data_IF_509584240352
#
_entry.id   IF_509584240352
#
_cell.length_a   1.000
_cell.length_b   1.000
_cell.length_c   1.000
_cell.angle_alpha   90.00
_cell.angle_beta   90.00
_cell.angle_gamma   90.00
#
_symmetry.space_group_name_H-M   'P 1'
#
loop_
_entity.id
_entity.type
_entity.pdbx_description
1 polymer ?
#
# COMPACT_ATOMS: atom_id res chain seq x y z
N UNK A 1 23.50 -0.33 -23.27
CA UNK A 1 21.91 -0.56 -24.20
C UNK A 1 21.46 0.64 -23.79
N UNK A 2 21.11 1.41 -24.72
CA UNK A 2 20.19 2.79 -24.83
C UNK A 2 18.58 1.97 -24.52
N UNK A 3 18.23 2.32 -23.34
CA UNK A 3 16.79 1.82 -22.82
C UNK A 3 15.71 2.80 -23.50
N UNK A 4 15.09 2.88 -24.32
CA UNK A 4 13.69 3.57 -24.59
C UNK A 4 13.61 4.61 -23.47
N UNK A 5 13.71 5.99 -23.94
CA UNK A 5 12.81 6.78 -22.99
C UNK A 5 11.15 6.16 -22.22
N UNK A 6 11.42 5.94 -21.36
CA UNK A 6 10.01 5.79 -20.51
C UNK A 6 9.35 7.12 -20.73
N UNK A 7 8.50 6.71 -21.10
CA UNK A 7 7.12 7.53 -21.68
C UNK A 7 6.42 7.74 -20.53
N UNK A 8 6.64 8.89 -19.81
CA UNK A 8 6.27 9.09 -18.49
C UNK A 8 4.97 10.07 -18.48
N UNK A 9 3.85 9.47 -18.49
CA UNK A 9 2.30 9.82 -18.86
C UNK A 9 1.63 10.95 -17.05
N UNK A 10 1.50 12.64 -17.13
CA UNK A 10 1.19 13.04 -16.35
C UNK A 10 -0.55 13.23 -16.31
N UNK A 11 -1.14 12.46 -15.47
CA UNK A 11 -2.71 12.32 -15.10
C UNK A 11 -3.20 13.40 -15.24
N UNK A 12 -4.35 14.07 -15.80
CA UNK A 12 -5.15 15.24 -15.46
C UNK A 12 -6.69 15.32 -15.39
N UNK A 13 -7.27 16.07 -14.58
CA UNK A 13 -6.78 16.95 -13.48
C UNK A 13 -6.10 16.54 -12.17
N UNK A 14 -4.63 16.55 -11.86
CA UNK A 14 -4.55 16.41 -10.44
C UNK A 14 -4.66 16.97 -9.45
N UNK A 15 -4.80 15.86 -8.97
CA UNK A 15 -4.95 16.01 -7.20
C UNK A 15 -4.33 17.58 -6.42
N UNK A 16 -5.04 18.42 -6.05
CA UNK A 16 -4.83 19.82 -5.23
C UNK A 16 -4.03 19.48 -3.99
N UNK A 17 -3.64 17.96 -3.48
CA UNK A 17 -3.22 18.02 -2.35
C UNK A 17 -2.06 16.31 -2.44
N UNK A 18 -1.80 16.42 -1.49
CA UNK A 18 -0.87 14.98 -1.29
C UNK A 18 -1.60 13.94 -1.56
N UNK A 19 -1.07 12.65 -2.67
CA UNK A 19 -1.90 11.83 -3.48
C UNK A 19 -0.93 10.67 -2.17
N UNK A 20 -2.22 9.65 -1.60
CA UNK A 20 -1.63 8.51 0.01
C UNK A 20 -1.60 7.53 -0.40
N UNK A 21 -2.72 7.37 -1.81
CA UNK A 21 -1.99 5.98 -2.34
C UNK A 21 -2.70 5.73 -3.84
N UNK A 22 -2.12 4.80 -4.22
CA UNK A 22 -2.93 4.53 -6.36
C UNK A 22 -2.95 3.53 -5.85
N UNK A 23 -3.89 2.92 -7.12
CA UNK A 23 -4.03 1.41 -7.16
C UNK A 23 -4.61 1.29 -8.51
N UNK A 24 -3.96 0.20 -9.45
CA UNK A 24 -4.21 -0.26 -10.36
C UNK A 24 -5.79 -1.03 -10.10
N UNK A 25 -6.51 -1.42 -11.70
CA UNK A 25 -7.80 -1.97 -11.58
C UNK A 25 -7.34 -3.28 -11.72
N UNK A 26 -8.06 -4.44 -11.50
CA UNK A 26 -7.46 -5.54 -11.20
C UNK A 26 -7.22 -6.67 -11.91
N UNK A 27 -7.60 -5.90 -13.71
CA UNK A 27 -7.89 -7.32 -14.65
C UNK A 27 -7.07 -6.80 -15.55
N UNK A 28 -7.22 -5.46 -16.27
CA UNK A 28 -6.53 -5.05 -17.54
C UNK A 28 -5.31 -3.90 -17.03
N UNK A 29 -4.89 -3.43 -15.88
CA UNK A 29 -4.14 -2.19 -15.10
C UNK A 29 -4.40 -0.40 -16.16
N UNK A 30 -5.58 -0.52 -16.76
CA UNK A 30 -5.72 0.23 -17.71
C UNK A 30 -6.06 1.59 -16.69
N UNK A 31 -7.01 1.57 -15.80
CA UNK A 31 -7.60 2.26 -14.88
C UNK A 31 -6.68 2.67 -13.63
N UNK A 32 -6.61 3.60 -13.01
CA UNK A 32 -6.00 3.85 -11.66
C UNK A 32 -6.82 4.59 -10.74
N UNK A 33 -6.98 4.21 -9.56
CA UNK A 33 -7.66 4.77 -8.30
C UNK A 33 -6.43 5.41 -8.01
N UNK A 34 -6.83 6.86 -7.44
CA UNK A 34 -5.79 7.37 -6.37
C UNK A 34 -6.84 8.11 -5.31
N UNK A 35 -6.09 8.56 -4.19
CA UNK A 35 -6.92 9.03 -2.91
C UNK A 35 -5.87 10.26 -2.25
N UNK A 36 -6.86 11.04 -1.88
CA UNK A 36 -5.78 12.00 -1.72
C UNK A 36 -6.37 13.15 -0.67
N UNK A 37 -5.08 13.88 -0.37
CA UNK A 37 -5.18 14.58 1.25
C UNK A 37 -6.72 15.81 1.01
N UNK A 38 -6.66 15.99 -0.50
CA UNK A 38 -7.66 16.94 -0.54
C UNK A 38 -9.05 16.92 -0.84
N UNK A 39 -9.36 15.38 0.09
CA UNK A 39 -10.32 14.37 0.26
C UNK A 39 -11.38 14.38 -0.86
N UNK A 40 -10.46 13.53 -1.73
CA UNK A 40 -11.19 12.85 -3.06
C UNK A 40 -10.62 11.58 -3.40
N UNK A 41 -11.32 10.80 -3.81
CA UNK A 41 -11.25 9.76 -4.25
C UNK A 41 -11.33 9.72 -6.11
N UNK A 42 -10.40 9.60 -6.91
CA UNK A 42 -9.98 10.00 -8.47
C UNK A 42 -10.13 8.43 -9.40
N UNK A 43 -10.80 8.14 -10.36
CA UNK A 43 -10.45 7.16 -11.27
C UNK A 43 -9.98 7.77 -12.59
N UNK A 44 -8.93 7.43 -12.76
CA UNK A 44 -8.43 7.72 -14.26
C UNK A 44 -8.38 6.50 -15.32
N UNK A 45 -8.75 6.78 -16.42
CA UNK A 45 -7.91 6.17 -17.56
C UNK A 45 -6.93 5.81 -18.18
N UNK A 46 -5.87 5.57 -18.00
CA UNK A 46 -4.16 5.82 -17.74
C UNK A 46 -3.82 6.13 -19.85
N UNK A 47 -4.58 5.25 -20.16
CA UNK A 47 -4.39 4.99 -21.73
C UNK A 47 -4.89 6.40 -22.61
N UNK A 48 -5.83 6.64 -22.32
CA UNK A 48 -6.37 7.68 -22.67
C UNK A 48 -6.68 9.18 -21.65
N UNK A 49 -4.98 9.28 -20.50
CA UNK A 49 -5.07 10.65 -19.77
C UNK A 49 -6.44 10.99 -19.53
N UNK A 50 -7.51 10.45 -19.16
CA UNK A 50 -8.84 10.80 -18.64
C UNK A 50 -9.26 10.57 -17.66
N UNK A 51 -9.92 11.96 -16.63
CA UNK A 51 -10.24 10.86 -15.60
C UNK A 51 -11.69 11.07 -15.80
N UNK A 52 -12.23 9.90 -15.45
CA UNK A 52 -13.44 9.30 -15.35
C UNK A 52 -14.42 9.41 -14.44
N UNK A 53 -14.09 9.48 -13.03
CA UNK A 53 -14.84 10.43 -11.68
C UNK A 53 -14.22 10.57 -10.90
N UNK A 54 -14.60 11.82 -10.17
CA UNK A 54 -14.14 12.06 -9.16
C UNK A 54 -15.34 12.12 -7.84
N UNK A 55 -15.33 11.48 -6.71
CA UNK A 55 -16.01 11.37 -5.76
C UNK A 55 -14.88 12.19 -4.35
N UNK A 56 -15.80 13.48 -4.04
CA UNK A 56 -15.46 14.01 -2.91
C UNK A 56 -16.60 13.72 -1.55
N UNK A 57 -15.11 13.68 -0.95
CA UNK A 57 -15.66 12.92 0.69
C UNK A 57 -15.17 14.57 1.86
N UNK A 58 -15.74 13.85 3.43
CA UNK A 58 -15.15 15.19 3.85
C UNK A 58 -14.27 14.93 4.61
N UNK A 59 -13.69 14.08 4.01
CA UNK A 59 -12.25 13.80 5.50
C UNK A 59 -10.93 13.60 3.90
N UNK A 60 -9.75 13.79 4.48
CA UNK A 60 -8.63 13.47 3.62
C UNK A 60 -8.48 11.90 3.88
N UNK A 61 -8.54 11.11 2.41
CA UNK A 61 -8.44 9.86 2.05
C UNK A 61 -6.84 9.51 2.43
N UNK A 62 -6.54 8.23 3.36
CA UNK A 62 -5.69 7.99 2.94
C UNK A 62 -4.84 6.27 2.79
N UNK A 63 -6.32 6.03 2.17
CA UNK A 63 -6.01 4.72 1.31
C UNK A 63 -7.21 4.09 0.17
N UNK A 64 -7.35 3.50 -0.83
CA UNK A 64 -7.70 3.05 -1.37
C UNK A 64 -7.92 1.68 -1.54
N UNK A 65 -8.64 1.13 -2.10
CA UNK A 65 -8.67 -0.10 -3.22
C UNK A 65 -10.22 -0.63 -4.14
N UNK A 66 -9.61 -0.96 -5.26
CA UNK A 66 -10.75 -1.56 -6.09
C UNK A 66 -11.28 -2.78 -5.28
N UNK A 67 -12.51 -3.42 -5.32
CA UNK A 67 -13.41 -4.43 -5.07
C UNK A 67 -13.23 -5.41 -6.18
N UNK A 68 -14.33 -6.22 -6.32
CA UNK A 68 -14.08 -7.51 -7.05
C UNK A 68 -14.18 -7.44 -8.07
N UNK A 69 -14.75 -6.12 -8.61
CA UNK A 69 -14.99 -5.66 -10.12
C UNK A 69 -14.25 -4.37 -10.35
N UNK A 70 -14.50 -3.69 -11.36
CA UNK A 70 -14.30 -2.16 -11.75
C UNK A 70 -15.13 -1.34 -11.60
N UNK A 71 -16.39 -1.65 -10.90
CA UNK A 71 -17.22 -0.66 -10.55
C UNK A 71 -17.60 -0.49 -8.96
N UNK A 72 -16.45 -1.34 -8.32
CA UNK A 72 -16.63 -1.10 -6.61
C UNK A 72 -15.10 -0.38 -6.56
N UNK A 73 -15.37 0.37 -5.21
CA UNK A 73 -13.99 1.10 -5.22
C UNK A 73 -14.18 1.20 -3.15
N UNK A 74 -13.11 1.40 -2.65
CA UNK A 74 -13.19 1.48 -1.03
C UNK A 74 -11.99 2.19 -0.58
N UNK A 75 -12.63 3.36 0.11
CA UNK A 75 -11.74 4.26 1.23
C UNK A 75 -11.55 4.03 2.45
N UNK A 76 -10.48 4.45 3.04
CA UNK A 76 -9.78 4.73 4.07
C UNK A 76 -9.54 6.22 4.33
N UNK A 77 -9.90 7.01 5.55
CA UNK A 77 -9.42 8.43 5.42
C UNK A 77 -9.18 8.46 7.16
N UNK A 78 -8.80 9.81 7.57
CA UNK A 78 -8.44 10.33 8.47
C UNK A 78 -9.57 10.44 9.81
N UNK A 79 -10.88 10.43 9.16
CA UNK A 79 -12.25 10.23 10.18
C UNK A 79 -12.52 8.88 10.37
N UNK A 80 -11.28 8.03 10.17
CA UNK A 80 -12.03 6.82 10.62
C UNK A 80 -13.06 5.98 9.61
N UNK A 81 -13.76 6.65 8.59
CA UNK A 81 -14.96 5.76 7.93
C UNK A 81 -14.03 4.83 6.75
N UNK A 82 -15.04 3.79 7.17
CA UNK A 82 -15.01 2.86 5.41
C UNK A 82 -15.77 3.14 4.86
N UNK A 83 -15.37 3.87 3.85
CA UNK A 83 -16.43 4.10 2.61
C UNK A 83 -16.19 2.86 1.56
N UNK A 84 -17.48 2.39 0.53
CA UNK A 84 -17.72 2.23 -0.44
C UNK A 84 -18.61 3.14 -1.65
N UNK A 85 -17.82 3.28 -2.66
CA UNK A 85 -17.82 3.92 -3.76
C UNK A 85 -18.49 2.94 -5.30
N UNK A 86 -19.59 3.31 -5.79
CA UNK A 86 -19.51 2.84 -6.85
C UNK A 86 -19.22 3.14 -7.79
N UNK A 87 -18.52 3.08 -8.53
CA UNK A 87 -17.28 4.17 -9.52
C UNK A 87 -18.46 4.41 -10.71
N UNK A 88 -19.47 3.72 -11.04
CA UNK A 88 -20.57 4.08 -12.40
C UNK A 88 -21.16 5.38 -12.09
N UNK A 89 -21.82 6.02 -10.79
CA UNK A 89 -22.43 6.63 -10.43
C UNK A 89 -22.02 7.88 -9.45
N UNK A 90 -21.95 8.82 -10.23
CA UNK A 90 -21.12 10.27 -9.65
C UNK A 90 -21.57 10.24 -8.36
N UNK A 91 -20.44 10.91 -7.68
CA UNK A 91 -20.61 11.03 -5.96
C UNK A 91 -20.90 9.75 -5.09
N UNK A 92 -21.01 8.16 -5.39
CA UNK A 92 -21.69 7.55 -4.83
C UNK A 92 -20.39 7.07 -3.00
N UNK A 93 -21.21 7.63 -2.20
CA UNK A 93 -20.55 6.96 -1.45
C UNK A 93 -21.74 6.40 -0.24
N UNK A 94 -21.14 5.24 0.23
CA UNK A 94 -22.05 4.43 1.78
C UNK A 94 -20.66 4.40 2.83
N UNK A 95 -21.44 4.54 3.14
CA UNK A 95 -20.69 3.89 5.24
C UNK A 95 -20.43 2.24 4.95
N UNK A 96 -19.65 1.62 4.90
CA UNK A 96 -19.53 0.22 5.00
C UNK A 96 -19.00 -0.05 6.39
N UNK A 97 -18.50 0.99 7.20
CA UNK A 97 -17.73 0.67 8.88
C UNK A 97 -17.29 1.84 8.90
N UNK A 98 -16.85 2.02 10.52
CA UNK A 98 -15.58 3.14 10.87
C UNK A 98 -15.17 1.95 12.20
N UNK A 99 -13.93 3.19 12.39
CA UNK A 99 -12.81 2.93 13.39
C UNK A 99 -13.01 4.27 14.10
N UNK A 100 -11.96 4.35 15.39
CA UNK A 100 -12.17 5.45 16.70
C UNK A 100 -11.13 6.24 16.00
N UNK A 101 -10.36 5.70 14.98
CA UNK A 101 -9.20 6.82 14.82
C UNK A 101 -9.21 6.23 13.29
N UNK A 102 -8.29 7.14 12.20
CA UNK A 102 -7.64 7.10 10.70
C UNK A 102 -8.06 5.44 10.61
N UNK A 103 -8.88 5.25 9.33
CA UNK A 103 -8.37 4.16 8.74
C UNK A 103 -7.93 4.60 7.75
N UNK A 104 -6.13 3.93 7.97
CA UNK A 104 -5.54 4.17 7.34
C UNK A 104 -5.23 3.24 6.56
N UNK A 105 -5.48 1.88 6.12
CA UNK A 105 -5.21 1.24 5.41
C UNK A 105 -6.43 0.27 4.66
N UNK A 106 -6.67 0.61 3.75
CA UNK A 106 -7.69 -0.41 2.65
C UNK A 106 -6.96 -1.44 2.10
N UNK A 107 -8.06 -2.81 2.27
CA UNK A 107 -7.27 -3.80 1.17
C UNK A 107 -8.73 -4.44 0.76
N UNK A 108 -9.00 -5.20 -0.66
CA UNK A 108 -9.83 -6.12 -1.18
C UNK A 108 -9.37 -7.25 -1.00
N UNK A 109 -9.97 -7.91 -0.30
CA UNK A 109 -9.59 -9.94 -0.91
C UNK A 109 -10.47 -10.39 -1.48
N UNK A 110 -9.97 -10.51 -3.00
CA UNK A 110 -10.78 -11.49 -3.37
C UNK A 110 -11.18 -13.25 -3.12
N UNK A 111 -10.15 -13.50 -2.52
CA UNK A 111 -10.64 -15.05 -1.69
C UNK A 111 -11.78 -14.98 -0.68
N UNK A 112 -11.81 -13.59 0.00
CA UNK A 112 -12.94 -13.99 0.95
C UNK A 112 -14.64 -12.76 0.50
N UNK A 113 -14.23 -12.42 -0.37
CA UNK A 113 -14.92 -11.22 -0.97
C UNK A 113 -15.21 -10.24 0.19
N UNK A 114 -14.41 -9.59 0.67
CA UNK A 114 -13.77 -8.63 2.20
C UNK A 114 -12.93 -7.79 1.90
N UNK A 115 -13.34 -6.78 2.64
CA UNK A 115 -12.73 -5.50 3.05
C UNK A 115 -11.84 -5.76 4.24
N UNK A 116 -10.66 -5.32 4.19
CA UNK A 116 -9.77 -5.29 5.16
C UNK A 116 -9.36 -4.09 5.40
N UNK A 117 -9.67 -3.00 6.38
CA UNK A 117 -9.35 -2.13 7.27
C UNK A 117 -8.00 -2.07 8.77
N UNK A 118 -7.23 -1.35 8.70
CA UNK A 118 -6.50 -1.11 9.58
C UNK A 118 -6.28 -0.14 9.96
N UNK A 119 -6.34 0.54 11.07
CA UNK A 119 -6.89 1.43 11.58
C UNK A 119 -5.61 1.94 12.48
N UNK A 120 -5.27 3.29 12.92
CA UNK A 120 -4.53 3.88 14.51
C UNK A 120 -5.12 3.29 15.10
N UNK A 121 -6.45 2.78 15.58
CA UNK A 121 -6.68 3.01 16.88
C UNK A 121 -6.44 1.36 17.49
N UNK A 122 -5.55 0.49 16.60
CA UNK A 122 -5.12 -0.76 16.71
C UNK A 122 -5.49 -1.61 16.34
N UNK A 123 -6.55 -1.61 15.55
CA UNK A 123 -7.38 -2.85 15.46
C UNK A 123 -7.00 -2.57 13.65
N UNK A 124 -7.53 -4.44 13.59
CA UNK A 124 -7.66 -4.30 11.68
C UNK A 124 -9.23 -4.87 11.58
N UNK A 125 -10.06 -4.62 10.98
CA UNK A 125 -11.52 -4.97 10.70
C UNK A 125 -12.03 -5.45 9.32
N UNK A 126 -12.80 -6.65 9.29
CA UNK A 126 -13.39 -7.01 8.17
C UNK A 126 -14.63 -6.80 7.37
N UNK A 127 -15.01 -6.79 6.42
CA UNK A 127 -16.34 -5.73 6.03
C UNK A 127 -16.57 -6.58 5.09
N UNK A 128 -18.05 -7.24 5.21
CA UNK A 128 -18.54 -7.50 3.52
C UNK A 128 -19.71 -6.71 3.05
N UNK A 129 -19.16 -6.31 1.69
CA UNK A 129 -20.03 -5.18 0.87
C UNK A 129 -21.49 -5.58 1.05
N UNK A 130 -21.78 -6.89 1.17
CA UNK A 130 -22.94 -7.09 1.22
C UNK A 130 -23.83 -7.26 2.16
N UNK A 131 -23.00 -6.74 3.23
CA UNK A 131 -23.72 -7.26 4.95
C UNK A 131 -23.34 -5.78 5.37
N UNK A 132 -24.17 -5.27 6.31
CA UNK A 132 -24.01 -3.76 7.56
C UNK A 132 -23.32 -4.74 8.82
N UNK A 133 -23.04 -5.91 8.71
CA UNK A 133 -22.02 -6.20 9.76
C UNK A 133 -20.68 -6.54 9.82
N UNK A 134 -19.63 -6.08 10.76
CA UNK A 134 -18.78 -6.47 10.96
C UNK A 134 -18.15 -8.07 10.86
N UNK A 135 -17.52 -8.85 9.86
CA UNK A 135 -17.52 -10.30 10.25
C UNK A 135 -15.71 -10.32 10.85
N UNK A 136 -14.86 -9.59 10.79
CA UNK A 136 -13.90 -9.61 11.76
C UNK A 136 -13.18 -8.45 12.58
N UNK A 137 -12.69 -8.40 13.36
CA UNK A 137 -12.32 -7.77 14.59
C UNK A 137 -11.08 -7.82 14.97
N UNK A 138 -9.36 -8.05 14.74
CA UNK A 138 -8.51 -8.02 15.84
C UNK A 138 -7.68 -7.33 15.84
N UNK A 139 -7.69 -6.98 17.86
CA UNK A 139 -7.40 -6.26 18.28
C UNK A 139 -5.42 -6.36 18.04
N UNK A 140 -4.81 -5.09 18.06
CA UNK A 140 -3.09 -5.28 17.39
C UNK A 140 -2.52 -4.88 19.03
N UNK A 141 -1.34 -5.11 18.92
CA UNK A 141 -0.53 -4.62 20.22
C UNK A 141 0.02 -3.02 19.59
N UNK A 142 -0.11 -2.48 18.64
CA UNK A 142 -0.47 -0.95 18.59
C UNK A 142 -0.76 -0.73 17.40
N UNK A 143 -0.82 0.49 16.69
CA UNK A 143 -1.24 1.30 15.55
C UNK A 143 -0.81 0.21 14.38
N UNK A 144 -1.22 0.20 13.16
CA UNK A 144 -1.78 -0.17 11.70
C UNK A 144 -1.10 0.68 11.11
N UNK A 145 0.68 0.42 10.68
CA UNK A 145 1.55 1.32 9.97
C UNK A 145 1.48 0.74 8.41
N UNK A 146 0.96 -0.37 8.22
CA UNK A 146 1.02 -0.97 6.79
C UNK A 146 0.39 -2.38 6.88
N UNK A 147 -0.40 -2.35 5.92
CA UNK A 147 -1.44 -3.50 5.35
C UNK A 147 -1.24 -3.85 4.42
N UNK A 148 -0.94 -5.63 3.93
CA UNK A 148 -1.06 -6.13 2.33
C UNK A 148 -1.99 -7.49 2.43
N UNK A 149 -2.71 -7.74 1.79
CA UNK A 149 -3.32 -9.22 1.60
C UNK A 149 -3.26 -9.75 -0.17
N UNK A 150 -3.14 -11.10 -0.08
CA UNK A 150 -2.74 -11.71 -1.08
C UNK A 150 -3.69 -13.28 -0.94
N UNK A 151 -4.31 -13.78 -1.93
CA UNK A 151 -5.15 -15.14 -1.40
C UNK A 151 -5.30 -15.57 -0.09
N UNK A 152 -5.16 -15.89 0.74
CA UNK A 152 -5.90 -16.06 2.36
C UNK A 152 -5.02 -15.44 3.35
N UNK A 153 -3.83 -14.92 2.85
CA UNK A 153 -2.97 -14.36 3.90
C UNK A 153 -3.21 -12.54 3.74
N UNK A 154 -2.94 -12.05 4.93
CA UNK A 154 -2.79 -10.91 5.99
C UNK A 154 -1.73 -10.77 6.39
N UNK A 155 -1.01 -10.09 6.10
CA UNK A 155 0.17 -9.45 7.11
C UNK A 155 0.31 -7.88 7.27
N UNK A 156 0.48 -7.75 8.36
CA UNK A 156 -0.09 -6.44 9.17
C UNK A 156 1.19 -6.08 9.93
N UNK A 157 1.66 -4.66 9.90
CA UNK A 157 3.13 -4.19 10.33
C UNK A 157 2.65 -3.25 11.09
N UNK A 158 2.85 -2.99 12.10
CA UNK A 158 2.55 -2.26 13.41
C UNK A 158 3.63 -1.92 13.94
N UNK A 159 2.91 -0.33 14.82
CA UNK A 159 3.95 1.08 15.40
C UNK A 159 4.99 0.39 16.09
N UNK A 160 4.49 -0.94 16.70
CA UNK A 160 5.56 -1.68 17.80
C UNK A 160 6.72 -2.29 17.15
N UNK A 161 6.69 -2.10 15.52
CA UNK A 161 7.44 -3.18 14.94
C UNK A 161 7.29 -4.81 14.86
N UNK A 162 6.53 -4.94 14.77
CA UNK A 162 5.88 -6.50 14.92
C UNK A 162 4.72 -6.59 13.60
N UNK A 163 5.27 -7.44 13.12
CA UNK A 163 4.38 -7.93 12.01
C UNK A 163 3.84 -9.08 12.55
N UNK A 164 2.89 -9.14 11.89
CA UNK A 164 1.77 -10.43 12.28
C UNK A 164 1.40 -10.51 10.72
N UNK A 165 1.47 -11.97 11.09
CA UNK A 165 0.74 -12.87 9.63
C UNK A 165 -0.39 -13.70 10.18
N UNK A 166 -1.26 -13.51 9.45
CA UNK A 166 -3.37 -14.32 9.74
C UNK A 166 -3.40 -14.88 7.91
N UNK A 167 -3.34 -16.15 8.09
CA UNK A 167 -4.62 -16.69 7.36
C UNK A 167 -5.82 -15.90 8.10
N UNK A 168 -6.41 -15.27 6.92
CA UNK A 168 -7.58 -14.78 6.58
C UNK A 168 -9.10 -15.61 7.21
N UNK A 169 -8.87 -17.25 6.51
CA UNK A 169 -10.09 -17.75 6.75
C UNK A 169 -10.09 -18.69 8.26
N UNK A 170 -9.24 -18.19 8.89
CA UNK A 170 -8.80 -18.50 10.45
C UNK A 170 -8.25 -17.06 11.58
N UNK A 171 -9.11 -16.09 10.80
CA UNK A 171 -8.09 -14.68 11.73
C UNK A 171 -7.90 -14.97 12.96
N UNK A 172 -8.24 -15.63 13.71
CA UNK A 172 -8.57 -15.77 15.38
C UNK A 172 -7.03 -15.80 15.98
N UNK A 173 -5.86 -16.04 15.38
CA UNK A 173 -4.69 -16.00 16.03
C UNK A 173 -3.96 -15.71 15.24
N UNK A 174 -2.83 -15.13 14.62
CA UNK A 174 -1.32 -14.98 13.86
C UNK A 174 -1.22 -16.36 13.64
N UNK A 175 -1.01 -16.69 12.84
CA UNK A 175 0.14 -17.72 11.99
C UNK A 175 1.46 -17.63 12.36
N UNK A 176 1.93 -16.06 11.94
CA UNK A 176 3.37 -15.64 12.45
C UNK A 176 3.05 -14.67 13.44
N UNK A 177 4.30 -14.36 14.54
CA UNK A 177 4.17 -12.90 14.78
C UNK A 177 5.57 -12.56 15.48
N UNK A 178 5.64 -11.76 14.96
CA UNK A 178 7.53 -11.56 14.96
C UNK A 178 7.75 -10.12 14.89
N UNK A 179 8.86 -9.91 15.72
CA UNK A 179 10.18 -8.70 14.93
C UNK A 179 10.43 -8.17 13.92
N UNK A 180 10.17 -7.15 13.15
CA UNK A 180 10.76 -6.16 12.81
C UNK A 180 12.01 -6.70 12.01
N UNK A 181 12.55 -7.33 11.00
CA UNK A 181 14.06 -7.84 10.19
C UNK A 181 14.77 -6.01 10.25
N UNK A 182 13.93 -4.98 10.58
CA UNK A 182 14.50 -3.68 10.40
C UNK A 182 14.78 -3.08 11.53
N UNK A 183 15.54 -1.90 11.70
CA UNK A 183 15.66 -1.28 13.26
C UNK A 183 14.47 -0.35 13.67
N UNK A 184 14.43 0.35 12.37
CA UNK A 184 13.47 1.63 12.40
C UNK A 184 11.87 1.41 11.80
N UNK A 185 10.91 2.30 12.58
CA UNK A 185 9.79 2.33 11.90
C UNK A 185 9.34 1.55 10.66
N UNK A 186 8.40 0.47 10.22
CA UNK A 186 8.01 0.12 9.06
C UNK A 186 6.68 0.97 8.49
N UNK A 187 6.78 1.42 7.14
CA UNK A 187 6.08 2.41 6.81
C UNK A 187 5.11 1.84 5.54
N UNK A 188 5.72 0.57 4.92
CA UNK A 188 4.96 -0.06 3.75
C UNK A 188 5.45 -1.78 3.83
N UNK A 189 4.09 -2.48 3.34
CA UNK A 189 4.04 -4.09 3.93
C UNK A 189 3.78 -4.71 2.57
N UNK A 190 4.13 -5.21 1.56
CA UNK A 190 3.22 -6.00 0.26
C UNK A 190 3.83 -7.08 0.49
N UNK A 191 2.53 -8.28 0.29
CA UNK A 191 3.11 -9.89 -0.10
C UNK A 191 3.55 -10.11 -1.01
N UNK A 192 4.30 -11.17 -1.68
CA UNK A 192 4.62 -11.29 -2.87
C UNK A 192 3.42 -12.00 -3.66
N UNK A 193 3.26 -11.67 -4.91
CA UNK A 193 2.29 -12.09 -6.07
C UNK A 193 2.40 -13.15 -5.68
N UNK A 194 2.75 -14.96 -5.78
CA UNK A 194 2.75 -15.98 -4.91
C UNK A 194 2.23 -16.23 -3.83
N UNK A 195 2.08 -14.75 -2.94
CA UNK A 195 1.59 -15.15 -1.38
C UNK A 195 2.65 -16.20 -0.65
N UNK A 196 4.41 -15.90 -0.82
CA UNK A 196 5.22 -17.31 -0.30
C UNK A 196 6.04 -16.09 0.49
N UNK A 197 5.74 -14.87 0.64
CA UNK A 197 6.41 -14.18 1.66
C UNK A 197 5.68 -12.79 1.87
N UNK A 198 6.77 -11.51 1.74
CA UNK A 198 6.05 -10.02 2.23
C UNK A 198 7.63 -9.33 1.65
N UNK A 199 7.51 -8.40 1.71
CA UNK A 199 8.49 -6.77 1.38
C UNK A 199 8.05 -5.69 1.90
N UNK A 200 9.01 -5.66 2.94
CA UNK A 200 8.78 -4.75 4.35
C UNK A 200 9.57 -3.36 3.87
N UNK A 201 9.29 -2.04 4.06
CA UNK A 201 9.77 -1.01 3.69
C UNK A 201 10.02 0.21 4.73
N UNK A 202 10.77 0.81 5.53
CA UNK A 202 11.02 1.27 7.12
C UNK A 202 11.42 2.97 6.65
N UNK A 203 11.67 3.66 7.48
CA UNK A 203 11.99 5.11 7.08
C UNK A 203 13.55 5.01 7.64
N UNK A 204 14.03 3.86 7.71
CA UNK A 204 15.63 3.64 7.53
C UNK A 204 16.28 3.97 5.99
N UNK A 205 15.64 3.67 4.87
CA UNK A 205 15.67 3.57 3.51
C UNK A 205 16.52 2.05 3.34
N UNK A 206 15.25 1.62 3.90
CA UNK A 206 15.91 0.14 3.44
C UNK A 206 14.69 -0.98 3.62
N UNK A 207 14.81 -2.07 2.49
CA UNK A 207 13.52 -2.98 2.71
C UNK A 207 13.84 -4.50 3.00
N UNK A 208 13.60 -5.28 3.51
CA UNK A 208 13.33 -6.56 3.75
C UNK A 208 12.59 -7.64 3.44
N UNK A 209 13.07 -8.53 2.37
CA UNK A 209 12.12 -9.66 1.78
C UNK A 209 12.26 -10.60 3.13
N UNK A 210 11.35 -10.93 3.42
CA UNK A 210 10.77 -12.50 4.49
C UNK A 210 9.87 -13.32 3.83
N UNK A 211 9.75 -14.52 4.19
CA UNK A 211 8.91 -15.70 3.71
C UNK A 211 8.23 -16.43 4.87
N UNK A 212 7.40 -16.54 4.34
CA UNK A 212 6.16 -17.37 5.43
C UNK A 212 6.63 -18.53 5.46
N UNK A 213 7.25 -19.44 4.72
CA UNK A 213 7.89 -20.67 5.09
C UNK A 213 9.50 -20.34 5.81
N UNK A 214 9.47 -20.63 7.02
CA UNK A 214 10.76 -20.20 8.00
C UNK A 214 12.12 -21.16 7.45
N UNK A 215 11.69 -21.79 6.26
CA UNK A 215 13.04 -22.79 6.34
C UNK A 215 13.59 -21.96 5.16
N UNK A 216 12.76 -21.07 4.54
CA UNK A 216 13.80 -19.70 3.26
C UNK A 216 14.06 -18.97 4.51
N UNK A 217 15.41 -18.27 3.90
CA UNK A 217 15.84 -17.05 5.00
C UNK A 217 15.26 -15.95 4.12
N UNK A 218 14.91 -14.83 4.87
CA UNK A 218 14.73 -13.64 4.71
C UNK A 218 16.33 -12.60 4.11
N UNK A 219 16.24 -11.70 3.82
CA UNK A 219 17.70 -10.70 3.43
C UNK A 219 17.05 -9.15 3.67
N UNK A 220 17.80 -8.38 3.93
CA UNK A 220 17.21 -6.81 4.09
C UNK A 220 18.71 -6.12 3.32
N UNK A 221 18.28 -5.18 2.54
CA UNK A 221 18.94 -4.13 1.62
C UNK A 221 18.64 -2.77 2.12
N UNK A 222 20.02 -1.92 1.46
CA UNK A 222 19.23 -0.11 1.55
C UNK A 222 18.82 0.09 0.04
N UNK A 223 18.11 0.89 -0.11
CA UNK A 223 17.36 1.40 -1.62
C UNK A 223 17.59 2.66 -1.52
N UNK A 224 17.04 3.39 -0.81
CA UNK A 224 17.11 5.46 -0.57
C UNK A 224 17.65 5.96 0.13
N UNK A 225 19.15 5.70 -0.38
CA UNK A 225 20.07 6.93 0.26
C UNK A 225 21.20 7.22 -0.54
N UNK A 226 21.76 8.42 -0.10
CA UNK A 226 22.57 9.39 -0.88
C UNK A 226 23.71 10.05 -0.16
N UNK A 227 25.18 9.45 -0.82
CA UNK A 227 25.83 9.96 -0.12
C UNK A 227 26.19 11.65 -0.59
N UNK A 228 26.78 12.25 1.35
CA UNK A 228 27.14 13.26 0.67
C UNK A 228 28.74 13.48 0.79
N UNK A 229 29.00 12.89 1.90
CA UNK A 229 30.70 12.42 2.13
C UNK A 229 30.94 11.22 1.83
N UNK A 230 32.17 11.16 2.28
CA UNK A 230 32.73 9.42 3.05
C UNK A 230 32.07 9.16 4.13
N UNK A 231 31.78 9.98 5.28
CA UNK A 231 31.48 9.78 6.41
C UNK A 231 29.66 10.08 6.23
N UNK A 232 29.29 11.01 5.80
CA UNK A 232 27.55 11.33 5.56
C UNK A 232 26.75 10.49 4.64
N UNK A 233 25.97 10.01 4.84
CA UNK A 233 24.52 9.68 3.80
C UNK A 233 23.35 10.19 4.65
N UNK A 234 22.48 10.85 3.64
CA UNK A 234 21.16 11.15 3.52
C UNK A 234 20.22 9.67 3.82
N UNK A 235 19.64 9.21 4.48
CA UNK A 235 18.26 8.36 4.62
C UNK A 235 17.43 8.87 4.29
N UNK A 236 16.54 8.14 3.22
CA UNK A 236 15.07 8.21 3.07
C UNK A 236 14.18 7.20 3.39
N UNK A 237 12.85 7.92 4.26
CA UNK A 237 11.73 6.59 4.22
C UNK A 237 11.63 5.93 2.87
N UNK A 238 11.01 4.90 3.16
CA UNK A 238 10.49 4.03 1.60
C UNK A 238 8.56 4.53 1.85
N UNK A 239 8.25 5.15 1.13
CA UNK A 239 6.58 5.62 0.99
C UNK A 239 5.99 4.34 0.46
N UNK A 240 6.41 3.48 -0.50
CA UNK A 240 5.01 2.47 -0.68
C UNK A 240 6.69 1.31 -1.49
N UNK A 241 5.66 0.48 -1.55
CA UNK A 241 6.46 -0.78 -2.34
C UNK A 241 5.33 -1.64 -2.96
N UNK A 242 5.53 -1.71 -4.52
CA UNK A 242 4.61 -2.62 -5.29
C UNK A 242 5.09 -3.98 -5.94
N UNK A 243 4.28 -4.79 -6.10
CA UNK A 243 4.92 -5.62 -7.27
C UNK A 243 4.46 -5.60 -8.40
N UNK A 244 5.39 -6.05 -9.33
CA UNK A 244 4.73 -6.61 -10.63
C UNK A 244 3.91 -7.89 -10.64
N UNK A 245 2.92 -7.81 -11.28
CA UNK A 245 1.84 -9.10 -11.06
C UNK A 245 2.17 -10.19 -11.54
N UNK A 246 2.92 -10.44 -12.57
CA UNK A 246 3.84 -11.29 -13.30
C UNK A 246 5.31 -11.72 -13.50
N UNK A 247 5.97 -10.94 -13.02
CA UNK A 247 7.57 -11.07 -13.14
C UNK A 247 8.22 -10.81 -11.79
N UNK A 248 7.42 -10.63 -10.32
CA UNK A 248 7.81 -11.07 -9.05
C UNK A 248 9.56 -9.80 -8.93
N UNK A 249 9.31 -9.24 -9.82
CA UNK A 249 10.01 -7.61 -9.79
C UNK A 249 9.12 -7.18 -8.90
N UNK A 250 9.56 -5.44 -8.51
CA UNK A 250 9.28 -4.97 -7.49
C UNK A 250 9.62 -3.63 -7.25
N UNK A 251 8.72 -2.31 -7.19
CA UNK A 251 9.17 -1.15 -6.95
C UNK A 251 9.02 -0.55 -5.83
N UNK A 252 10.20 0.32 -5.80
CA UNK A 252 10.60 1.24 -4.06
C UNK A 252 10.66 2.40 -4.71
N UNK A 253 9.44 3.08 -3.91
CA UNK A 253 9.29 4.49 -3.51
C UNK A 253 9.49 5.57 -2.71
N UNK A 254 10.55 6.07 -2.53
CA UNK A 254 11.35 6.98 -1.41
C UNK A 254 10.69 8.25 -0.95
N UNK A 255 11.18 8.84 -0.15
CA UNK A 255 11.44 10.86 -0.11
C UNK A 255 11.88 11.03 -0.80
N UNK A 256 13.15 10.56 -1.47
CA UNK A 256 14.59 10.71 -2.00
C UNK A 256 13.89 11.71 -3.43
N UNK A 257 12.38 11.28 -3.98
CA UNK A 257 11.71 11.26 -5.19
C UNK A 257 12.09 10.26 -6.18
N UNK A 258 13.07 9.31 -5.69
CA UNK A 258 12.87 7.71 -6.47
C UNK A 258 12.61 7.33 -6.78
N UNK A 259 12.22 6.61 -7.93
CA UNK A 259 11.49 5.14 -7.88
C UNK A 259 12.71 3.79 -8.27
N UNK A 260 13.13 2.95 -7.72
CA UNK A 260 13.87 1.79 -7.91
C UNK A 260 12.49 0.88 -7.94
N UNK A 261 13.68 -0.09 -9.31
CA UNK A 261 13.05 -1.36 -9.17
C UNK A 261 14.07 -2.41 -8.98
N UNK A 262 13.43 -3.37 -8.78
CA UNK A 262 14.19 -4.64 -8.07
C UNK A 262 14.16 -5.54 -8.61
N UNK A 263 15.19 -6.69 -8.92
CA UNK A 263 15.26 -8.40 -9.06
C UNK A 263 14.97 -8.58 -7.35
N UNK A 264 13.85 -9.25 -7.01
CA UNK A 264 14.44 -9.78 -5.65
C UNK A 264 14.84 -11.39 -5.36
N UNK A 265 15.22 -11.72 -6.53
CA UNK A 265 15.95 -13.42 -6.63
C UNK A 265 17.14 -13.64 -6.41
N UNK A 266 17.46 -11.99 -7.58
CA UNK A 266 18.69 -11.89 -7.98
C UNK A 266 18.91 -11.03 -6.80
N UNK A 267 18.21 -10.53 -5.90
CA UNK A 267 19.26 -9.27 -4.73
C UNK A 267 19.67 -7.92 -6.14
N UNK A 268 18.97 -7.38 -6.66
CA UNK A 268 19.61 -6.61 -7.66
C UNK A 268 18.85 -5.42 -8.40
N UNK A 269 19.20 -4.19 -8.25
CA UNK A 269 18.02 -2.87 -8.36
C UNK A 269 18.32 -3.13 -10.69
N UNK A 270 17.43 -3.72 -11.15
CA UNK A 270 17.22 -3.39 -12.26
C UNK A 270 17.71 -2.37 -12.91
N UNK A 271 16.65 -1.06 -12.57
CA UNK A 271 16.19 0.39 -13.15
C UNK A 271 16.07 1.38 -11.91
N UNK A 272 16.08 1.95 -12.08
CA UNK A 272 16.00 3.35 -11.14
C UNK A 272 15.43 4.78 -12.49
N UNK A 273 13.89 5.22 -12.15
CA UNK A 273 13.67 6.42 -12.58
C UNK A 273 13.82 7.73 -11.88
N UNK A 274 13.76 8.27 -13.16
CA UNK A 274 14.15 9.74 -12.86
C UNK A 274 13.51 10.25 -11.41
N UNK A 275 14.33 11.34 -10.92
CA UNK A 275 13.60 12.05 -9.50
C UNK A 275 12.80 12.92 -10.06
N UNK A 276 11.75 13.04 -9.50
CA UNK A 276 10.03 13.70 -9.16
C UNK A 276 10.26 14.69 -8.36
N UNK A 277 10.09 15.67 -8.92
CA UNK A 277 10.04 16.98 -7.52
C UNK A 277 8.98 16.97 -6.79
N UNK A 278 9.39 16.05 -5.39
CA UNK A 278 8.47 16.16 -4.32
C UNK A 278 9.15 16.59 -2.68
N UNK A 279 8.13 16.47 -1.87
CA UNK A 279 8.80 17.76 -0.85
C UNK A 279 9.77 15.97 -0.19
N UNK A 280 10.88 16.73 -0.34
CA UNK A 280 12.37 15.53 0.27
C UNK A 280 12.42 16.07 1.76
N UNK A 281 11.96 14.97 2.47
CA UNK A 281 12.40 15.36 3.87
C UNK A 281 13.41 13.62 4.25
N UNK A 282 14.53 14.24 4.35
CA UNK A 282 16.10 13.20 4.91
C UNK A 282 15.90 13.32 6.49
N UNK A 283 15.95 12.04 7.04
CA UNK A 283 16.22 11.39 8.13
C UNK A 283 18.24 10.89 7.98
N UNK A 284 18.56 12.19 9.12
CA UNK A 284 20.18 12.43 9.49
C UNK A 284 20.26 11.11 10.13
#
# INVERSE_FOLDING_TARGET
MSTAPVEEVHLQPSPSDGISCVRFSPDASDWLLASSWDKSLRLYDVPSNRLRLKVDVDHALLACSFGATRTQAFSGGVGGLVGYHDLEVANSTTKLGSHDKAAAHIRYSAATGQVFSGSWDGTVSAWDPRSTTQTTHLKQSGKVYAMSTKENLLVVGLSTKRISLYDIRRASAPIQDIDSPLKYQIRCIELFPDAQGYAIGSTEGRVALEYVDAARKGYAFKCHREKISDSETYVFPINAIAFHPRFGTFATGGCDGMINVWDGENKKRINQFLQHQTARYPTR
#
